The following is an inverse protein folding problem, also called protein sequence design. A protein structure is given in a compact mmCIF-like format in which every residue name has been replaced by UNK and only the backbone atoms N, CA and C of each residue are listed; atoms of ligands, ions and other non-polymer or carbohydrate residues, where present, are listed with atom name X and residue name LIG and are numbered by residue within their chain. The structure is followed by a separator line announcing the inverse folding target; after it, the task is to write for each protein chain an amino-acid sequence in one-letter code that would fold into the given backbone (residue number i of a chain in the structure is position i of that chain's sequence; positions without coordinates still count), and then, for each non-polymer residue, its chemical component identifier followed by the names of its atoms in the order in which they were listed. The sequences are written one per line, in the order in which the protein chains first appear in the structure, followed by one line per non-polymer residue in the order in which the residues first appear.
data_IF_555668182087
#
_entry.id   IF_555668182087
#
_cell.length_a   1.000
_cell.length_b   1.000
_cell.length_c   1.000
_cell.angle_alpha   90.00
_cell.angle_beta   90.00
_cell.angle_gamma   90.00
#
_symmetry.space_group_name_H-M   'P 1'
#
loop_
_entity.id
_entity.type
_entity.pdbx_description
1 polymer ?
#
# COMPACT_ATOMS: atom_id res chain seq x y z
N UNK A 1 -9.78 -1.96 1.42
CA UNK A 1 -10.83 -2.26 0.62
C UNK A 1 -11.42 -2.70 1.67
N UNK A 2 -12.98 -3.00 1.98
CA UNK A 2 -13.47 -3.78 2.57
C UNK A 2 -13.74 -4.90 2.13
N UNK A 3 -14.40 -6.48 1.94
CA UNK A 3 -14.96 -7.00 1.49
C UNK A 3 -16.59 -7.06 1.70
N UNK A 4 -16.77 -5.93 2.92
CA UNK A 4 -18.41 -5.87 2.82
C UNK A 4 -19.22 -4.76 1.34
N UNK A 5 -18.12 -4.02 0.85
CA UNK A 5 -18.09 -3.03 -0.24
C UNK A 5 -18.50 -3.76 -1.33
N UNK A 6 -17.62 -4.68 -2.06
CA UNK A 6 -18.01 -5.50 -2.99
C UNK A 6 -19.14 -6.15 -3.31
N UNK A 7 -19.96 -6.29 -2.22
CA UNK A 7 -21.80 -6.90 -2.26
C UNK A 7 -22.67 -5.83 -3.05
N UNK A 8 -22.34 -4.86 -2.67
CA UNK A 8 -23.28 -3.54 -3.06
C UNK A 8 -24.29 -3.41 -5.00
N UNK A 9 -23.45 -4.00 -5.43
CA UNK A 9 -23.65 -3.50 -6.92
C UNK A 9 -24.09 -4.83 -8.09
N UNK A 10 -24.35 -5.47 -7.52
CA UNK A 10 -24.14 -7.08 -8.23
C UNK A 10 -26.05 -7.59 -8.19
N UNK A 11 -26.44 -7.99 -9.24
CA UNK A 11 -27.79 -8.94 -8.83
C UNK A 11 -27.42 -10.32 -8.16
N UNK A 12 -28.25 -10.60 -7.16
CA UNK A 12 -27.75 -11.42 -6.33
C UNK A 12 -27.06 -12.83 -7.19
N UNK A 13 -25.58 -12.96 -6.84
CA UNK A 13 -25.14 -14.13 -7.60
C UNK A 13 -24.73 -14.91 -6.29
N UNK A 14 -25.42 -16.10 -6.14
CA UNK A 14 -25.04 -17.00 -5.11
C UNK A 14 -23.65 -17.75 -5.00
N UNK A 15 -22.40 -16.72 -4.70
CA UNK A 15 -20.90 -17.02 -4.79
C UNK A 15 -20.26 -17.36 -3.03
N UNK A 16 -20.03 -18.31 -2.96
CA UNK A 16 -19.49 -18.86 -1.63
C UNK A 16 -17.93 -18.51 -1.96
N UNK A 17 -17.56 -17.72 -1.04
CA UNK A 17 -15.71 -17.41 -0.85
C UNK A 17 -15.51 -18.10 -0.04
N UNK A 18 -14.66 -19.18 0.29
CA UNK A 18 -13.78 -20.09 0.93
C UNK A 18 -12.57 -19.91 0.77
N UNK A 19 -12.25 -19.27 2.08
CA UNK A 19 -10.89 -18.63 2.36
C UNK A 19 -9.86 -19.86 2.52
N UNK A 20 -9.18 -20.56 1.84
CA UNK A 20 -8.43 -21.53 2.03
C UNK A 20 -7.54 -21.43 2.70
N UNK A 21 -6.50 -20.51 2.92
CA UNK A 21 -5.22 -20.03 2.83
C UNK A 21 -5.79 -19.04 4.24
N UNK A 22 -5.52 -18.63 5.10
CA UNK A 22 -6.09 -17.60 6.15
C UNK A 22 -5.71 -16.74 6.36
N UNK A 23 -4.90 -16.23 7.55
CA UNK A 23 -3.70 -15.34 7.77
C UNK A 23 -2.23 -15.60 7.05
N UNK A 24 -2.60 -16.13 5.69
CA UNK A 24 -0.88 -16.36 5.01
C UNK A 24 -0.53 -15.15 5.55
N UNK A 25 1.11 -14.87 6.40
CA UNK A 25 1.51 -13.31 5.95
C UNK A 25 1.77 -12.87 4.55
N UNK A 26 0.61 -11.72 4.19
CA UNK A 26 1.59 -11.09 3.08
C UNK A 26 3.08 -11.14 3.08
N UNK A 27 3.12 -11.39 1.89
CA UNK A 27 4.88 -10.55 1.94
C UNK A 27 4.76 -9.59 2.17
N UNK A 28 5.91 -8.90 3.15
CA UNK A 28 6.40 -7.64 3.88
C UNK A 28 6.25 -6.59 2.58
N UNK A 29 6.82 -6.98 1.07
CA UNK A 29 6.64 -6.20 0.30
C UNK A 29 5.26 -6.24 -0.46
N UNK A 30 4.80 -6.86 -0.67
CA UNK A 30 3.12 -6.42 -0.82
C UNK A 30 2.56 -5.45 -0.26
N UNK A 31 3.08 -5.35 1.20
CA UNK A 31 2.30 -4.19 2.49
C UNK A 31 2.82 -2.91 2.10
N UNK A 32 3.88 -2.67 1.74
CA UNK A 32 4.76 -1.97 1.69
C UNK A 32 4.22 -0.52 0.63
N UNK A 33 4.01 -1.86 -0.52
CA UNK A 33 3.79 -1.58 -2.29
C UNK A 33 2.22 -0.55 -1.94
N UNK A 34 1.67 -2.35 -1.57
CA UNK A 34 -0.14 -1.04 -0.82
C UNK A 34 -0.05 0.12 -0.18
N UNK A 35 0.90 0.49 0.69
CA UNK A 35 1.27 1.43 1.86
C UNK A 35 1.32 2.82 0.81
N UNK A 36 2.46 2.62 0.05
CA UNK A 36 2.81 3.80 -1.13
C UNK A 36 2.13 4.00 -1.99
N UNK A 37 1.25 2.90 -2.26
CA UNK A 37 -0.20 3.23 -3.45
C UNK A 37 -0.99 4.23 -2.21
N UNK A 38 -1.07 3.64 -1.69
CA UNK A 38 -2.66 4.20 -0.60
C UNK A 38 -1.92 5.82 -0.18
N UNK A 39 -0.62 6.12 0.04
CA UNK A 39 -0.29 7.54 -0.03
C UNK A 39 -0.04 8.40 -1.07
N UNK A 40 0.38 7.58 -2.33
CA UNK A 40 0.12 7.91 -3.53
C UNK A 40 -1.08 8.57 -3.63
N UNK A 41 -2.00 8.15 -3.94
CA UNK A 41 -3.78 8.51 -3.95
C UNK A 41 -4.10 9.42 -3.48
N UNK A 42 -3.78 9.71 -1.91
CA UNK A 42 -4.00 10.55 -1.36
C UNK A 42 -3.22 12.18 -1.31
N UNK A 43 -2.11 11.84 -1.54
CA UNK A 43 -0.83 13.00 -1.91
C UNK A 43 -1.63 13.55 -3.26
N UNK A 44 -2.31 12.89 -4.55
CA UNK A 44 -2.54 13.28 -5.24
C UNK A 44 -4.15 14.01 -5.43
N UNK A 45 -5.01 13.62 -4.06
CA UNK A 45 -6.06 14.50 -3.57
C UNK A 45 -5.80 15.51 -2.92
N UNK A 46 -4.55 15.48 -1.87
CA UNK A 46 -4.54 16.61 -1.36
C UNK A 46 -4.04 18.05 -1.82
N UNK A 47 -3.10 17.38 -2.84
CA UNK A 47 -1.80 18.22 -3.16
C UNK A 47 -2.40 18.47 -4.91
N UNK A 48 -2.68 17.63 -5.79
CA UNK A 48 -3.01 17.54 -7.00
C UNK A 48 -1.76 17.20 -7.57
N UNK A 49 -2.25 16.28 -8.88
CA UNK A 49 -1.44 15.08 -9.28
C UNK A 49 -0.12 15.16 -9.53
N UNK A 50 -0.13 16.92 -10.35
CA UNK A 50 1.32 17.21 -10.33
C UNK A 50 1.95 17.71 -9.59
N UNK A 51 2.13 18.13 -8.82
CA UNK A 51 2.61 18.80 -7.52
C UNK A 51 3.45 18.38 -6.98
N UNK A 52 4.54 19.37 -6.40
CA UNK A 52 5.69 19.08 -6.09
C UNK A 52 5.75 18.77 -4.81
N UNK A 53 4.58 19.15 -3.79
CA UNK A 53 4.60 18.27 -2.95
C UNK A 53 4.15 17.36 -2.36
N UNK A 54 3.50 16.35 -3.24
CA UNK A 54 3.41 15.25 -3.77
C UNK A 54 4.31 14.14 -3.75
N UNK A 55 5.38 14.67 -4.91
CA UNK A 55 6.38 14.00 -5.02
C UNK A 55 7.36 13.96 -3.88
N UNK A 56 7.52 15.02 -3.01
CA UNK A 56 8.46 14.83 -2.08
C UNK A 56 7.72 14.55 -0.82
N UNK A 57 7.02 14.35 -1.20
CA UNK A 57 5.99 13.25 0.35
C UNK A 57 6.23 11.97 0.01
N UNK A 58 5.87 11.35 -1.05
CA UNK A 58 6.22 10.24 -1.62
C UNK A 58 7.49 9.68 -1.40
N UNK A 59 8.03 10.65 -1.82
CA UNK A 59 9.81 10.30 -1.62
C UNK A 59 10.49 10.31 -0.50
N UNK A 60 10.10 11.06 0.44
CA UNK A 60 10.39 11.27 1.72
C UNK A 60 9.83 9.64 2.25
N UNK A 61 8.55 9.49 2.12
CA UNK A 61 8.43 8.25 3.04
C UNK A 61 8.75 6.90 2.06
N UNK A 62 9.06 6.69 1.27
CA UNK A 62 9.65 5.69 0.33
C UNK A 62 11.55 5.75 1.19
N UNK A 63 11.96 6.80 1.14
CA UNK A 63 13.39 7.01 2.07
C UNK A 63 13.31 6.88 3.46
N UNK A 64 12.47 6.66 4.58
CA UNK A 64 11.74 6.22 5.83
C UNK A 64 11.91 4.83 5.73
N UNK A 65 10.68 4.20 4.80
CA UNK A 65 10.91 2.62 4.72
C UNK A 65 12.38 1.84 4.85
N UNK A 66 13.24 2.51 3.78
CA UNK A 66 14.53 2.04 3.37
C UNK A 66 15.61 2.42 4.64
N UNK A 67 15.08 3.24 5.24
CA UNK A 67 16.21 3.34 6.42
C UNK A 67 15.60 2.20 7.66
N UNK A 68 14.35 2.07 7.60
CA UNK A 68 13.63 0.99 8.52
C UNK A 68 14.00 -0.37 8.18
N UNK A 69 14.65 -0.66 6.82
CA UNK A 69 14.70 -2.16 6.67
C UNK A 69 16.15 -1.88 6.99
N UNK A 70 16.78 -1.56 7.39
CA UNK A 70 18.34 -1.54 7.46
C UNK A 70 19.86 -1.66 6.71
N UNK A 71 19.10 -1.42 5.17
CA UNK A 71 20.80 -1.21 4.40
C UNK A 71 21.78 -0.63 4.56
N UNK A 72 21.67 0.41 5.61
CA UNK A 72 22.81 1.49 6.21
C UNK A 72 23.84 0.47 7.04
N UNK A 73 24.02 -0.60 7.41
CA UNK A 73 24.86 -0.65 8.59
C UNK A 73 25.76 -2.20 7.94
N UNK A 74 26.20 -1.55 7.04
CA UNK A 74 27.50 -2.20 6.49
C UNK A 74 28.13 -1.42 5.30
N UNK A 75 29.16 -0.49 5.17
CA UNK A 75 30.87 -0.90 5.44
C UNK A 75 31.46 0.83 5.84
N UNK A 76 31.86 0.83 6.98
CA UNK A 76 33.17 1.22 7.24
C UNK A 76 34.04 0.48 7.61
N UNK A 77 34.91 0.13 6.31
CA UNK A 77 36.45 -0.13 6.31
C UNK A 77 37.57 0.59 6.08
#
# INVERSE_FOLDING_TARGET
MDLSTLRSSSQPWEFKIEVVFGEEPKDTQELVEDLISIITSFAGKIFGMRSHKKTVLVQGVKKLIGELSGEDSEVKG
#
